data_IF_663177078065
#
_entry.id   IF_663177078065
#
_cell.length_a   1.000
_cell.length_b   1.000
_cell.length_c   1.000
_cell.angle_alpha   90.00
_cell.angle_beta   90.00
_cell.angle_gamma   90.00
#
_symmetry.space_group_name_H-M   'P 1'
#
loop_
_entity.id
_entity.type
_entity.pdbx_description
1 polymer ?
#
# COMPACT_ATOMS: atom_id res chain seq x y z
N UNK A 1 4.94 11.69 -6.09
CA UNK A 1 5.09 10.37 -6.50
C UNK A 1 3.63 9.74 -6.28
N UNK A 2 3.10 8.81 -6.98
CA UNK A 2 1.81 8.57 -6.95
C UNK A 2 1.64 7.60 -5.45
N UNK A 3 0.48 7.53 -4.95
CA UNK A 3 0.30 6.23 -3.89
C UNK A 3 0.50 4.85 -4.53
N UNK A 4 0.35 4.29 -5.66
CA UNK A 4 0.27 3.51 -6.14
C UNK A 4 1.64 2.38 -5.68
N UNK A 5 2.71 2.99 -5.16
CA UNK A 5 4.05 2.26 -4.90
C UNK A 5 4.34 2.32 -3.63
N UNK A 6 4.01 3.88 -2.50
CA UNK A 6 4.13 3.82 -1.43
C UNK A 6 3.11 3.12 -0.24
N UNK A 7 3.86 2.31 0.46
CA UNK A 7 3.33 1.39 1.04
C UNK A 7 2.53 1.42 2.31
N UNK A 8 2.95 2.93 2.82
CA UNK A 8 2.71 3.56 4.14
C UNK A 8 1.51 4.96 3.29
N UNK A 9 1.46 4.88 2.17
CA UNK A 9 0.51 5.97 1.67
C UNK A 9 -1.05 5.07 1.61
N UNK A 10 -0.48 3.71 1.01
CA UNK A 10 -1.78 3.04 0.89
C UNK A 10 -2.41 2.31 2.37
N UNK A 11 -1.35 2.03 3.15
CA UNK A 11 -2.67 2.08 4.61
C UNK A 11 -3.13 3.22 4.99
N UNK A 12 -2.27 4.63 4.85
CA UNK A 12 -2.92 5.93 5.10
C UNK A 12 -4.58 5.72 4.57
N UNK A 13 -4.64 5.12 3.14
CA UNK A 13 -5.90 5.24 2.46
C UNK A 13 -7.05 4.50 2.94
N UNK A 14 -5.94 2.95 3.62
CA UNK A 14 -6.90 2.29 4.15
C UNK A 14 -7.73 2.72 5.65
N UNK A 15 -7.10 3.63 6.04
CA UNK A 15 -7.36 3.87 7.47
C UNK A 15 -8.11 4.47 7.35
N UNK A 16 -8.23 5.65 6.16
CA UNK A 16 -9.18 6.61 6.04
C UNK A 16 -10.53 6.20 5.62
N UNK A 17 -10.56 5.05 4.65
CA UNK A 17 -11.73 3.88 4.67
C UNK A 17 -12.32 3.49 5.66
N UNK A 18 -11.68 2.87 6.23
CA UNK A 18 -12.39 2.14 7.60
C UNK A 18 -13.07 3.24 8.43
N UNK A 19 -12.50 4.56 8.44
CA UNK A 19 -13.03 5.73 9.62
C UNK A 19 -14.61 6.24 8.57
N UNK A 20 -14.61 6.14 7.46
CA UNK A 20 -15.41 6.50 6.43
C UNK A 20 -16.29 5.34 6.72
N UNK A 21 -16.31 4.35 6.70
CA UNK A 21 -17.12 3.07 6.79
C UNK A 21 -17.69 3.10 8.30
N UNK A 22 -16.91 3.44 9.53
CA UNK A 22 -17.56 3.46 10.65
C UNK A 22 -18.54 5.11 11.09
N UNK A 23 -17.69 6.13 10.14
CA UNK A 23 -19.30 6.71 10.48
C UNK A 23 -20.76 7.09 9.52
N UNK A 24 -20.40 6.10 8.51
CA UNK A 24 -21.36 5.55 7.79
C UNK A 24 -22.32 4.89 8.15
N UNK A 25 -21.94 3.54 8.98
CA UNK A 25 -22.34 2.51 9.95
C UNK A 25 -23.53 3.60 11.07
N UNK A 26 -22.39 4.21 11.40
CA UNK A 26 -22.77 5.05 12.99
C UNK A 26 -24.10 6.11 12.29
N UNK A 27 -24.20 6.81 10.92
CA UNK A 27 -25.65 7.87 10.38
C UNK A 27 -26.50 6.93 10.42
N UNK A 28 -26.33 5.03 9.73
CA UNK A 28 -26.86 4.73 9.03
C UNK A 28 -28.03 4.22 10.49
N UNK A 29 -26.90 3.62 11.89
CA UNK A 29 -27.76 3.54 13.22
C UNK A 29 -28.75 4.52 13.67
N UNK A 30 -28.15 5.33 13.92
CA UNK A 30 -28.85 6.90 14.10
C UNK A 30 -30.05 7.04 13.64
N UNK A 31 -30.66 6.51 11.87
CA UNK A 31 -31.08 6.75 11.40
C UNK A 31 -32.62 5.84 11.75
N UNK A 32 -32.37 4.10 11.70
CA UNK A 32 -32.56 3.35 12.36
C UNK A 32 -33.58 3.89 13.73
N UNK A 33 -32.16 4.50 14.39
CA UNK A 33 -32.91 4.77 15.99
C UNK A 33 -34.23 5.85 15.69
N UNK A 34 -34.05 6.74 14.86
CA UNK A 34 -35.09 7.66 14.58
C UNK A 34 -36.55 7.10 14.00
N UNK A 35 -36.69 6.35 13.18
CA UNK A 35 -37.77 5.62 12.61
C UNK A 35 -38.27 5.22 13.61
N UNK A 36 -37.49 4.20 14.40
CA UNK A 36 -37.80 3.39 15.46
C UNK A 36 -38.66 3.98 16.89
N UNK A 37 -38.75 5.48 16.81
CA UNK A 37 -39.25 6.06 17.43
C UNK A 37 -40.32 7.11 16.70
N UNK A 38 -40.50 7.22 15.70
CA UNK A 38 -41.75 7.02 15.24
C UNK A 38 -42.84 6.79 15.73
N UNK A 39 -43.93 7.25 16.19
CA UNK A 39 -45.30 6.98 16.51
C UNK A 39 -46.46 6.86 16.08
N UNK A 40 -46.47 7.88 14.41
CA UNK A 40 -47.74 8.08 13.62
C UNK A 40 -47.89 6.51 13.07
N UNK A 41 -49.17 6.39 12.88
CA UNK A 41 -49.88 4.88 12.02
C UNK A 41 -50.44 5.52 11.30
N UNK A 42 -50.46 5.08 9.97
CA UNK A 42 -51.07 5.25 8.74
C UNK A 42 -50.24 4.67 7.52
N UNK A 43 -51.01 4.71 6.26
CA UNK A 43 -50.07 4.15 4.50
C UNK A 43 -48.82 4.56 5.05
N UNK A 44 -48.92 6.33 4.87
CA UNK A 44 -47.21 6.64 4.96
C UNK A 44 -46.29 6.55 5.86
N UNK A 45 -46.66 5.65 7.08
CA UNK A 45 -45.82 5.55 8.20
C UNK A 45 -45.14 3.79 7.39
N UNK A 46 -46.16 3.36 6.48
CA UNK A 46 -45.94 1.94 6.56
C UNK A 46 -44.68 2.09 5.36
N UNK A 47 -45.24 2.83 4.86
CA UNK A 47 -44.24 3.57 3.06
C UNK A 47 -42.48 3.84 3.82
N UNK A 48 -42.83 5.08 4.68
CA UNK A 48 -41.57 5.58 5.16
C UNK A 48 -40.49 4.35 5.90
N UNK A 49 -41.42 3.66 6.78
CA UNK A 49 -40.40 2.29 7.60
C UNK A 49 -39.95 1.64 6.12
N UNK A 50 -40.46 0.93 4.94
CA UNK A 50 -39.99 0.27 4.34
C UNK A 50 -39.03 1.28 3.89
N UNK A 51 -39.07 2.02 2.49
CA UNK A 51 -37.91 3.30 2.70
C UNK A 51 -37.03 3.42 3.41
N UNK A 52 -36.96 3.63 4.33
CA UNK A 52 -36.42 3.69 5.42
C UNK A 52 -35.30 2.44 5.70
N UNK A 53 -36.01 1.40 5.69
CA UNK A 53 -35.17 -0.12 6.03
C UNK A 53 -33.95 -0.92 4.69
N UNK A 54 -34.52 0.07 3.18
CA UNK A 54 -33.91 -0.16 2.41
C UNK A 54 -32.94 0.82 2.58
N UNK A 55 -32.76 1.87 2.80
CA UNK A 55 -31.59 3.31 2.70
C UNK A 55 -30.75 2.31 3.80
N UNK A 56 -31.14 1.81 5.04
CA UNK A 56 -30.41 1.48 6.02
C UNK A 56 -29.36 0.38 5.26
N UNK A 57 -30.37 -0.42 4.50
CA UNK A 57 -29.20 -1.67 4.27
C UNK A 57 -28.59 -1.25 3.11
N UNK A 58 -28.82 -0.28 1.80
CA UNK A 58 -27.62 0.26 1.01
C UNK A 58 -26.48 1.02 1.98
N UNK A 59 -26.74 1.71 3.32
CA UNK A 59 -26.09 2.34 3.70
C UNK A 59 -25.11 1.16 4.35
N UNK A 60 -25.29 0.19 4.76
CA UNK A 60 -24.33 -0.84 5.61
C UNK A 60 -23.70 -1.93 4.29
N UNK A 61 -24.44 -1.87 3.17
CA UNK A 61 -23.57 -2.56 2.46
C UNK A 61 -22.13 -1.27 1.42
N UNK A 62 -22.97 -0.31 1.46
CA UNK A 62 -21.44 0.78 0.86
C UNK A 62 -20.53 1.14 2.12
N UNK A 63 -20.80 0.58 3.30
CA UNK A 63 -19.95 0.41 4.28
C UNK A 63 -19.35 -0.80 4.34
N UNK A 64 -19.86 -1.79 3.91
CA UNK A 64 -18.81 -3.03 4.16
C UNK A 64 -17.97 -3.26 2.56
N UNK A 65 -18.47 -2.25 1.86
CA UNK A 65 -17.84 -1.98 -0.12
C UNK A 65 -16.25 -1.39 0.84
N UNK A 66 -16.42 0.01 1.78
CA UNK A 66 -15.31 0.75 2.33
C UNK A 66 -14.23 -0.48 2.86
N UNK A 67 -15.04 -1.23 3.71
CA UNK A 67 -14.08 -1.53 4.64
C UNK A 67 -13.20 -2.81 3.73
N UNK A 68 -14.26 -3.78 2.86
CA UNK A 68 -13.37 -4.87 1.71
C UNK A 68 -12.60 -4.01 1.00
N UNK A 69 -12.87 -2.64 0.30
CA UNK A 69 -11.51 -1.77 -0.51
C UNK A 69 -10.40 -1.52 0.83
N UNK A 70 -10.61 -1.10 1.52
CA UNK A 70 -9.91 -1.13 2.97
C UNK A 70 -8.35 -2.43 2.70
N UNK A 71 -9.77 -3.25 3.06
CA UNK A 71 -8.54 -4.62 2.75
C UNK A 71 -7.86 -5.15 1.89
N UNK A 72 -8.26 -4.67 0.72
CA UNK A 72 -7.71 -4.42 -0.21
C UNK A 72 -6.67 -3.83 -0.63
N UNK A 73 -6.74 -2.76 -0.03
CA UNK A 73 -5.24 -1.67 -0.21
C UNK A 73 -4.03 -2.03 0.39
N UNK A 74 -4.50 -2.82 2.22
CA UNK A 74 -3.66 -3.22 3.42
C UNK A 74 -2.67 -4.67 2.29
N UNK A 75 -3.59 -5.38 1.76
CA UNK A 75 -3.12 -6.74 1.15
C UNK A 75 -2.10 -6.02 0.32
N UNK A 76 -2.23 -4.83 -0.47
CA UNK A 76 -1.36 -4.66 -1.59
C UNK A 76 -0.13 -3.90 -0.81
N UNK A 77 -0.35 -2.99 -0.06
CA UNK A 77 0.67 -2.44 0.68
C UNK A 77 1.61 -3.83 1.16
N UNK A 78 1.31 -4.62 1.91
CA UNK A 78 2.22 -5.74 2.44
C UNK A 78 2.74 -6.73 1.07
N UNK A 79 2.34 -6.63 -0.32
CA UNK A 79 2.55 -7.31 -1.46
C UNK A 79 3.94 -6.31 -1.86
N UNK A 80 3.96 -4.97 -1.82
CA UNK A 80 4.62 -3.75 -2.03
C UNK A 80 5.92 -3.75 -1.09
N UNK A 81 5.86 -3.71 0.56
CA UNK A 81 6.82 -4.31 1.07
C UNK A 81 7.34 -5.67 0.83
N UNK A 82 6.92 -6.14 0.54
CA UNK A 82 7.27 -7.90 0.30
C UNK A 82 8.56 -7.88 -1.07
N UNK A 83 8.27 -6.78 -1.62
CA UNK A 83 9.10 -6.94 -2.82
C UNK A 83 9.93 -5.92 -2.86
N UNK A 84 9.70 -4.74 -2.13
CA UNK A 84 10.85 -3.71 -1.80
C UNK A 84 12.22 -4.62 -1.30
N UNK A 85 11.68 -5.30 -0.02
CA UNK A 85 12.65 -6.32 0.92
C UNK A 85 13.31 -6.96 0.27
N UNK A 86 12.51 -7.94 -1.26
CA UNK A 86 13.10 -8.85 -1.91
C UNK A 86 14.24 -7.93 -2.65
N UNK A 87 14.09 -6.40 -3.22
CA UNK A 87 14.77 -5.95 -3.62
C UNK A 87 16.51 -5.70 -2.87
N UNK A 88 16.16 -5.45 -1.78
CA UNK A 88 16.69 -4.63 -1.12
C UNK A 88 17.91 -5.80 -0.36
N UNK A 89 17.39 -7.39 -0.61
CA UNK A 89 18.27 -8.58 0.10
C UNK A 89 19.32 -8.82 -1.13
N UNK A 90 18.90 -8.38 -2.64
CA UNK A 90 19.41 -8.74 -3.54
C UNK A 90 20.45 -8.10 -3.88
N UNK A 91 20.50 -6.38 -3.78
CA UNK A 91 21.38 -5.39 -3.44
C UNK A 91 22.40 -5.69 -2.76
N UNK A 92 21.79 -6.15 -1.07
CA UNK A 92 23.09 -6.47 -0.23
C UNK A 92 23.71 -7.60 -0.69
N UNK A 93 23.15 -8.62 -1.35
CA UNK A 93 23.86 -9.66 -1.72
C UNK A 93 24.93 -9.20 -3.13
N UNK A 94 24.38 -8.52 -3.96
CA UNK A 94 25.64 -7.88 -5.10
C UNK A 94 26.73 -6.72 -4.38
N UNK A 95 26.32 -6.42 -3.41
CA UNK A 95 27.33 -5.61 -2.60
C UNK A 95 28.49 -6.56 -1.98
N UNK A 96 28.07 -7.33 -1.22
CA UNK A 96 28.90 -7.95 -1.05
C UNK A 96 29.55 -8.96 -1.51
N UNK A 97 28.96 -9.41 -2.65
CA UNK A 97 29.84 -10.40 -3.74
C UNK A 97 31.18 -9.00 -4.51
N UNK A 98 30.52 -7.73 -4.76
CA UNK A 98 31.43 -7.02 -4.89
C UNK A 98 32.52 -6.71 -3.86
N UNK A 99 32.11 -6.50 -3.23
CA UNK A 99 33.31 -6.46 -1.82
C UNK A 99 34.00 -7.23 -1.71
N UNK A 100 33.80 -8.63 -1.79
CA UNK A 100 34.62 -10.13 -1.97
C UNK A 100 35.23 -10.07 -2.92
N UNK A 101 35.01 -9.59 -4.29
CA UNK A 101 35.81 -9.80 -5.52
C UNK A 101 37.06 -9.02 -5.56
N UNK A 102 36.63 -7.71 -4.93
CA UNK A 102 37.93 -6.26 -4.44
C UNK A 102 38.75 -6.36 -3.67
N UNK A 103 38.47 -7.66 -2.67
CA UNK A 103 39.13 -8.19 -1.44
C UNK A 103 40.75 -9.22 -2.09
N UNK A 104 39.67 -10.33 -3.32
CA UNK A 104 40.40 -11.48 -3.51
C UNK A 104 41.49 -11.29 -5.08
N UNK A 105 41.25 -10.22 -5.98
CA UNK A 105 41.91 -9.90 -7.40
C UNK A 105 42.60 -8.23 -7.22
N UNK A 106 44.10 -8.56 -6.80
CA UNK A 106 44.90 -6.99 -7.70
C UNK A 106 44.76 -6.84 -9.35
N UNK A 107 44.81 -5.66 -9.64
CA UNK A 107 44.62 -5.72 -10.95
C UNK A 107 43.53 -4.97 -11.35
N UNK A 108 42.23 -6.12 -11.17
CA UNK A 108 41.08 -5.16 -11.58
C UNK A 108 40.41 -4.18 -10.40
N UNK A 109 41.37 -4.05 -9.53
CA UNK A 109 40.88 -3.06 -8.41
C UNK A 109 40.39 -1.76 -8.65
N UNK A 110 41.34 -0.95 -9.33
CA UNK A 110 40.75 0.14 -10.19
C UNK A 110 39.38 0.36 -10.24
N UNK A 111 38.91 -0.12 -10.87
CA UNK A 111 37.16 -0.13 -11.72
C UNK A 111 36.28 -0.81 -10.65
N UNK A 112 36.60 -1.74 -10.14
CA UNK A 112 35.80 -2.17 -9.19
C UNK A 112 35.68 -1.12 -7.92
N UNK A 113 37.07 -0.54 -7.64
CA UNK A 113 36.68 0.03 -6.20
C UNK A 113 36.06 1.48 -6.34
N UNK A 114 36.28 2.33 -7.49
CA UNK A 114 35.35 2.87 -7.93
C UNK A 114 33.92 2.78 -7.88
N UNK A 115 33.72 1.57 -7.96
CA UNK A 115 31.84 1.51 -8.47
C UNK A 115 31.41 1.24 -7.06
N UNK A 116 32.62 0.51 -6.38
CA UNK A 116 32.00 0.07 -5.39
C UNK A 116 32.03 1.46 -3.69
N UNK A 117 33.15 2.32 -4.38
CA UNK A 117 32.97 3.85 -3.56
C UNK A 117 31.83 4.27 -3.52
N UNK A 118 31.19 4.61 -5.12
CA UNK A 118 29.92 5.06 -5.32
C UNK A 118 28.42 4.41 -5.31
N UNK A 119 28.58 2.98 -4.56
CA UNK A 119 27.77 2.08 -4.17
C UNK A 119 26.37 3.32 -3.74
N UNK A 120 24.99 3.21 -4.39
CA UNK A 120 24.19 4.19 -3.81
C UNK A 120 23.62 3.36 -2.64
N UNK A 121 22.55 4.09 -1.72
CA UNK A 121 21.75 2.98 -1.06
C UNK A 121 20.72 2.47 -1.38
N UNK A 122 20.55 1.44 -0.53
CA UNK A 122 19.25 0.26 -0.52
C UNK A 122 18.14 0.73 -1.01
N UNK A 123 17.93 0.35 -2.37
CA UNK A 123 16.32 1.13 -3.18
C UNK A 123 16.64 2.34 -3.40
N UNK A 124 17.77 3.00 -3.62
CA UNK A 124 17.85 4.06 -4.61
C UNK A 124 17.68 4.36 -6.12
N UNK A 125 17.24 4.81 -6.84
CA UNK A 125 16.93 4.87 -8.45
C UNK A 125 18.54 5.17 -8.97
N UNK A 126 19.55 5.53 -8.08
CA UNK A 126 21.03 5.51 -8.56
C UNK A 126 21.54 3.84 -9.27
N UNK A 127 21.17 2.94 -8.14
CA UNK A 127 20.92 1.14 -8.50
C UNK A 127 20.98 1.21 -10.44
N UNK A 128 20.30 1.94 -11.24
CA UNK A 128 19.80 1.88 -12.47
C UNK A 128 21.32 2.51 -13.42
N UNK A 129 21.71 3.20 -12.89
CA UNK A 129 23.09 4.27 -12.94
C UNK A 129 24.65 3.17 -12.54
N UNK A 130 24.20 2.25 -12.15
CA UNK A 130 25.10 1.60 -11.68
C UNK A 130 25.20 0.46 -12.37
N UNK A 131 23.93 -0.14 -12.68
CA UNK A 131 23.82 -1.56 -13.68
C UNK A 131 24.26 -0.93 -14.99
N UNK A 132 24.02 0.08 -15.59
CA UNK A 132 24.55 0.32 -16.62
C UNK A 132 26.21 0.54 -16.69
N UNK A 133 26.83 0.95 -15.83
CA UNK A 133 28.06 1.29 -16.13
C UNK A 133 29.19 -0.17 -15.76
N UNK A 134 28.32 -1.51 -14.78
CA UNK A 134 28.74 -2.59 -15.15
C UNK A 134 28.86 -3.44 -16.27
N UNK A 135 27.30 -3.23 -16.81
CA UNK A 135 27.54 -3.92 -18.31
C UNK A 135 28.51 -2.89 -18.87
N UNK A 136 28.30 -2.02 -18.95
CA UNK A 136 29.73 -1.08 -20.27
C UNK A 136 31.33 -1.34 -19.58
N UNK A 137 31.29 -1.82 -18.47
CA UNK A 137 32.74 -2.90 -17.48
C UNK A 137 32.90 -3.98 -18.20
N UNK A 138 31.91 -4.02 -19.21
CA UNK A 138 32.20 -6.42 -19.27
C UNK A 138 31.91 -7.06 -18.07
N UNK A 139 31.62 -6.56 -17.09
CA UNK A 139 31.62 -7.27 -15.42
C UNK A 139 30.26 -8.10 -15.62
N UNK A 140 29.11 -8.17 -16.32
CA UNK A 140 28.16 -8.79 -16.65
C UNK A 140 27.50 -9.09 -18.25
#
# INVERSE_FOLDING_TARGET
MGAYGDPDALDGLAAELVRRAGAVRAAGEEHRRAGARTRWVSDAATAYRRQQARDCAAVDAAADAMAHAAGLLRRHADEVRARLAAIARAEQAVRSWLEQQAARGGDLLEEVADVVGELPEAGAEAWRTVSARLSSAGLW
#
